data_IF_756390455183
#
_entry.id   IF_756390455183
#
_cell.length_a   1.000
_cell.length_b   1.000
_cell.length_c   1.000
_cell.angle_alpha   90.00
_cell.angle_beta   90.00
_cell.angle_gamma   90.00
#
_symmetry.space_group_name_H-M   'P 1'
#
loop_
_entity.id
_entity.type
_entity.pdbx_description
1 polymer ?
#
# COMPACT_ATOMS: atom_id res chain seq x y z
N UNK A 1 -14.04 -36.96 -0.66
CA UNK A 1 -13.39 -36.20 -1.41
C UNK A 1 -13.19 -35.17 -0.61
N UNK A 2 -12.21 -34.23 -0.71
CA UNK A 2 -11.75 -33.05 0.32
C UNK A 2 -11.71 -32.42 -1.44
N UNK A 3 -12.32 -31.46 -1.84
CA UNK A 3 -12.39 -30.26 -2.47
C UNK A 3 -11.08 -29.48 -2.34
N UNK A 4 -9.83 -29.76 -2.71
CA UNK A 4 -8.63 -28.91 -2.50
C UNK A 4 -9.51 -27.09 -3.04
N UNK A 5 -9.85 -26.51 -2.07
CA UNK A 5 -9.96 -25.12 -2.67
C UNK A 5 -8.88 -24.28 -2.86
N UNK A 6 -8.56 -24.11 -4.19
CA UNK A 6 -7.26 -23.05 -4.68
C UNK A 6 -7.26 -22.17 -3.55
N UNK A 7 -6.11 -21.59 -2.92
CA UNK A 7 -6.07 -20.32 -2.25
C UNK A 7 -6.19 -19.71 -3.42
N UNK A 8 -6.51 -18.52 -2.69
CA UNK A 8 -6.82 -17.02 -3.81
C UNK A 8 -5.29 -16.34 -4.30
N UNK A 9 -4.12 -16.95 -3.72
CA UNK A 9 -3.22 -16.54 -3.99
C UNK A 9 -2.40 -16.72 -5.38
N UNK A 10 -2.69 -19.02 -5.32
CA UNK A 10 -2.51 -19.44 -6.37
C UNK A 10 -3.20 -19.11 -7.85
N UNK A 11 -4.60 -18.76 -7.67
CA UNK A 11 -5.20 -18.31 -8.84
C UNK A 11 -4.79 -17.12 -9.84
N UNK A 12 -4.51 -16.27 -8.83
CA UNK A 12 -3.92 -14.63 -9.14
C UNK A 12 -2.26 -14.98 -9.94
N UNK A 13 -1.51 -16.04 -9.03
CA UNK A 13 -0.11 -16.55 -10.03
C UNK A 13 -0.46 -17.12 -10.97
N UNK A 14 -1.52 -18.07 -11.28
CA UNK A 14 -1.69 -19.22 -12.58
C UNK A 14 -2.22 -18.31 -13.40
N UNK A 15 -3.23 -17.20 -13.49
CA UNK A 15 -4.09 -16.19 -14.43
C UNK A 15 -2.58 -15.04 -14.81
N UNK A 16 -1.74 -14.66 -13.74
CA UNK A 16 -0.71 -13.95 -14.52
C UNK A 16 0.15 -14.69 -15.12
N UNK A 17 0.62 -15.98 -14.86
CA UNK A 17 1.43 -16.45 -16.13
C UNK A 17 0.63 -16.76 -17.10
N UNK A 18 -0.63 -17.44 -17.23
CA UNK A 18 -1.39 -17.14 -18.39
C UNK A 18 -1.08 -15.82 -19.27
N UNK A 19 -1.52 -14.92 -18.82
CA UNK A 19 -1.56 -13.16 -19.24
C UNK A 19 -0.10 -13.25 -19.77
N UNK A 20 1.19 -13.77 -18.82
CA UNK A 20 2.74 -13.66 -19.58
C UNK A 20 2.77 -14.44 -20.40
N UNK A 21 1.90 -15.47 -20.93
CA UNK A 21 2.39 -16.61 -21.99
C UNK A 21 1.97 -15.64 -23.02
N UNK A 22 0.49 -15.26 -23.25
CA UNK A 22 -0.54 -14.50 -24.04
C UNK A 22 0.87 -13.45 -24.08
N UNK A 23 1.20 -12.75 -23.62
CA UNK A 23 1.75 -11.24 -23.79
C UNK A 23 3.13 -11.40 -24.19
N UNK A 24 4.11 -12.29 -24.25
CA UNK A 24 4.99 -12.78 -24.91
C UNK A 24 4.58 -12.84 -26.22
N UNK A 25 3.79 -14.42 -26.88
CA UNK A 25 3.57 -14.24 -28.16
C UNK A 25 3.21 -13.27 -28.83
N UNK A 26 1.74 -12.22 -27.96
CA UNK A 26 1.48 -11.04 -28.56
C UNK A 26 2.54 -10.10 -29.06
N UNK A 27 3.83 -9.76 -28.39
CA UNK A 27 4.83 -8.94 -27.87
C UNK A 27 5.57 -8.98 -29.54
N UNK A 28 5.78 -10.36 -29.53
CA UNK A 28 6.79 -10.86 -30.82
C UNK A 28 5.88 -10.67 -32.06
N UNK A 29 4.33 -11.34 -31.77
CA UNK A 29 3.51 -10.77 -33.08
C UNK A 29 3.11 -9.36 -33.79
N UNK A 30 3.51 -8.39 -32.63
CA UNK A 30 2.98 -6.61 -33.03
C UNK A 30 4.27 -6.50 -33.41
N UNK A 31 5.64 -7.11 -32.84
CA UNK A 31 6.91 -6.40 -34.10
C UNK A 31 6.93 -6.58 -35.00
N UNK A 32 6.33 -8.42 -35.55
CA UNK A 32 6.54 -8.99 -37.04
C UNK A 32 5.41 -7.23 -37.59
N UNK A 33 4.65 -7.31 -36.69
CA UNK A 33 2.97 -6.94 -37.14
C UNK A 33 3.08 -5.26 -37.71
N UNK A 34 3.79 -4.57 -37.23
CA UNK A 34 4.27 -3.55 -37.18
C UNK A 34 6.04 -3.28 -38.35
N UNK A 35 6.55 -4.02 -38.36
CA UNK A 35 7.26 -4.01 -39.42
C UNK A 35 6.86 -4.49 -40.46
N UNK A 36 5.66 -4.54 -41.48
CA UNK A 36 4.87 -4.77 -41.75
C UNK A 36 3.87 -4.21 -41.65
N UNK A 37 4.00 -2.44 -41.72
CA UNK A 37 3.37 -1.79 -41.61
C UNK A 37 1.25 -1.74 -41.38
N UNK A 38 1.66 -3.01 -40.53
CA UNK A 38 0.50 -3.20 -39.75
C UNK A 38 -0.66 -4.16 -41.11
N UNK A 39 -0.05 -4.83 -41.93
CA UNK A 39 -0.50 -5.21 -42.79
C UNK A 39 0.06 -7.21 -43.14
N UNK A 40 -1.41 -7.60 -42.55
CA UNK A 40 -0.64 -9.17 -42.00
C UNK A 40 -0.64 -10.01 -43.33
N UNK A 41 -1.13 -9.42 -44.42
CA UNK A 41 -0.48 -10.49 -46.15
C UNK A 41 0.52 -9.95 -46.20
N UNK A 42 1.41 -8.80 -45.66
CA UNK A 42 2.15 -8.04 -46.42
C UNK A 42 3.01 -9.09 -45.56
N UNK A 43 3.14 -9.84 -44.32
CA UNK A 43 4.25 -11.14 -43.78
C UNK A 43 5.00 -11.53 -44.89
N UNK A 44 6.15 -11.63 -45.15
CA UNK A 44 6.53 -12.26 -46.02
C UNK A 44 6.49 -14.31 -45.43
N UNK A 45 5.91 -15.48 -45.82
CA UNK A 45 6.50 -16.56 -45.38
C UNK A 45 7.62 -16.87 -44.95
N UNK A 46 8.64 -16.53 -45.20
CA UNK A 46 9.92 -16.69 -44.11
C UNK A 46 10.28 -15.88 -43.35
N UNK A 47 9.55 -14.98 -42.95
CA UNK A 47 9.17 -14.67 -41.25
C UNK A 47 7.93 -15.18 -40.40
N UNK A 48 6.39 -15.62 -41.30
CA UNK A 48 5.80 -15.68 -40.48
C UNK A 48 6.12 -17.35 -39.68
N UNK A 49 6.29 -18.79 -40.47
CA UNK A 49 6.75 -19.41 -40.66
C UNK A 49 7.42 -19.61 -39.41
N UNK A 50 8.59 -19.62 -39.09
CA UNK A 50 9.35 -19.48 -37.98
C UNK A 50 9.14 -18.98 -36.57
N UNK A 51 8.48 -17.69 -36.78
CA UNK A 51 6.78 -17.41 -35.55
C UNK A 51 6.56 -18.21 -35.11
N UNK A 52 5.49 -18.62 -36.13
CA UNK A 52 4.80 -19.78 -35.72
C UNK A 52 5.29 -20.84 -34.95
N UNK A 53 6.23 -21.34 -35.41
CA UNK A 53 6.93 -22.84 -34.95
C UNK A 53 7.97 -22.49 -33.44
N UNK A 54 8.58 -21.20 -33.24
CA UNK A 54 8.88 -20.95 -32.32
C UNK A 54 8.40 -20.00 -31.04
N UNK A 55 7.74 -19.47 -31.45
CA UNK A 55 6.82 -18.75 -30.43
C UNK A 55 6.64 -19.70 -29.12
N UNK A 56 5.69 -20.62 -29.10
CA UNK A 56 4.91 -21.13 -28.35
C UNK A 56 5.97 -21.87 -27.37
N UNK A 57 7.04 -22.81 -27.87
CA UNK A 57 8.42 -23.29 -26.98
C UNK A 57 8.80 -21.80 -26.26
N UNK A 58 9.30 -21.10 -27.29
CA UNK A 58 9.91 -19.84 -26.47
C UNK A 58 8.91 -19.29 -25.48
N UNK A 59 8.04 -18.75 -25.41
CA UNK A 59 7.27 -18.31 -24.20
C UNK A 59 7.10 -19.37 -22.94
N UNK A 60 7.02 -20.68 -23.39
CA UNK A 60 7.02 -21.82 -22.55
C UNK A 60 8.51 -21.63 -21.53
N UNK A 61 9.41 -21.38 -22.21
CA UNK A 61 10.81 -21.50 -21.98
C UNK A 61 10.67 -20.06 -20.76
N UNK A 62 10.16 -18.92 -21.44
CA UNK A 62 10.00 -17.83 -20.67
C UNK A 62 9.60 -17.65 -19.10
N UNK A 63 8.04 -18.74 -19.51
CA UNK A 63 7.58 -18.58 -18.19
C UNK A 63 8.22 -19.54 -16.78
N UNK A 64 9.36 -20.51 -17.68
CA UNK A 64 10.03 -21.59 -16.34
C UNK A 64 10.87 -20.28 -15.72
N UNK A 65 11.71 -19.32 -16.61
CA UNK A 65 12.66 -18.23 -16.42
C UNK A 65 12.03 -17.70 -15.64
N UNK A 66 10.34 -17.09 -15.69
CA UNK A 66 9.91 -16.40 -14.99
C UNK A 66 9.73 -16.63 -13.62
N UNK A 67 9.58 -18.29 -12.96
CA UNK A 67 9.47 -19.15 -12.27
C UNK A 67 10.55 -18.95 -11.43
N UNK A 68 11.53 -19.36 -11.61
CA UNK A 68 13.00 -19.56 -11.48
C UNK A 68 13.60 -18.22 -10.83
N UNK A 69 13.06 -17.18 -11.54
CA UNK A 69 12.93 -15.70 -10.79
C UNK A 69 12.42 -15.60 -9.91
N UNK A 70 11.73 -16.17 -9.37
CA UNK A 70 10.40 -15.93 -8.44
C UNK A 70 9.66 -15.13 -8.65
N UNK A 71 9.00 -14.49 -10.06
CA UNK A 71 8.39 -13.22 -10.36
C UNK A 71 6.88 -13.40 -10.13
N UNK A 72 6.14 -14.87 -9.48
CA UNK A 72 4.62 -15.03 -9.53
C UNK A 72 4.76 -15.46 -8.07
N UNK A 73 6.18 -15.04 -7.10
CA UNK A 73 5.95 -15.27 -5.80
C UNK A 73 5.95 -14.24 -4.62
N UNK A 74 5.47 -12.71 -5.56
CA UNK A 74 5.96 -11.84 -4.65
C UNK A 74 4.65 -11.02 -3.87
N UNK A 75 5.09 -11.09 -2.86
CA UNK A 75 3.94 -10.84 -1.92
C UNK A 75 3.65 -9.07 -2.01
N UNK A 76 2.78 -8.92 -2.46
CA UNK A 76 1.74 -7.39 -2.87
C UNK A 76 2.32 -6.13 -1.87
N UNK A 77 2.69 -5.97 -0.79
CA UNK A 77 3.24 -5.47 0.06
C UNK A 77 4.23 -4.50 0.05
N UNK A 78 5.87 -5.13 -0.89
CA UNK A 78 6.76 -4.14 -0.22
C UNK A 78 7.65 -4.12 -1.51
N UNK A 79 7.67 -4.62 -2.83
CA UNK A 79 7.82 -5.00 -3.98
C UNK A 79 8.33 -4.33 -5.07
N UNK A 80 7.98 -2.99 -5.10
CA UNK A 80 8.09 -2.16 -5.86
C UNK A 80 9.35 -2.02 -7.17
N UNK A 81 10.24 -1.72 -6.88
CA UNK A 81 11.58 -1.62 -6.57
C UNK A 81 12.06 -2.90 -7.48
N UNK A 82 12.11 -4.10 -6.33
CA UNK A 82 12.42 -5.24 -6.75
C UNK A 82 12.01 -6.20 -7.78
N UNK A 83 10.58 -6.08 -7.94
CA UNK A 83 10.22 -6.81 -8.88
C UNK A 83 10.62 -6.01 -10.44
N UNK A 84 10.61 -4.48 -10.31
CA UNK A 84 10.90 -3.80 -11.49
C UNK A 84 12.06 -4.11 -12.06
N UNK A 85 13.09 -4.57 -11.07
CA UNK A 85 14.58 -5.01 -11.67
C UNK A 85 14.83 -6.77 -12.02
N UNK A 86 13.70 -7.00 -11.26
CA UNK A 86 13.45 -8.54 -11.68
C UNK A 86 12.77 -9.19 -12.93
N UNK A 87 11.67 -8.21 -12.92
CA UNK A 87 11.47 -8.08 -14.79
C UNK A 87 12.17 -7.89 -15.65
N UNK A 88 12.70 -6.44 -15.52
CA UNK A 88 14.02 -6.15 -16.50
C UNK A 88 14.68 -7.06 -16.93
N UNK A 89 15.56 -7.42 -15.79
CA UNK A 89 16.70 -8.85 -15.59
C UNK A 89 15.88 -9.87 -16.74
N UNK A 90 14.81 -10.72 -16.35
CA UNK A 90 14.35 -11.43 -16.79
C UNK A 90 13.79 -11.60 -18.33
N UNK A 91 13.22 -9.92 -18.34
CA UNK A 91 12.98 -9.68 -19.77
C UNK A 91 14.24 -9.68 -20.63
N UNK A 92 14.81 -8.95 -20.45
CA UNK A 92 16.70 -8.73 -20.91
C UNK A 92 16.76 -10.21 -21.10
N UNK A 93 17.47 -10.96 -20.37
CA UNK A 93 17.96 -12.30 -20.54
C UNK A 93 16.98 -12.88 -21.47
N UNK A 94 15.37 -13.11 -21.51
CA UNK A 94 14.64 -13.79 -22.69
C UNK A 94 14.62 -13.23 -23.53
N UNK A 95 15.06 -11.88 -23.80
CA UNK A 95 14.94 -11.31 -25.31
C UNK A 95 16.49 -11.81 -25.79
N UNK A 96 17.26 -11.64 -24.93
CA UNK A 96 18.94 -12.16 -25.63
C UNK A 96 18.50 -13.95 -26.04
N UNK A 97 17.68 -14.65 -25.27
CA UNK A 97 18.26 -16.00 -25.48
C UNK A 97 16.78 -15.74 -26.88
N UNK A 98 15.99 -15.11 -27.19
CA UNK A 98 15.03 -15.73 -28.48
C UNK A 98 15.90 -14.94 -29.53
N UNK A 99 16.63 -13.75 -29.26
CA UNK A 99 17.56 -13.20 -30.33
C UNK A 99 18.75 -14.70 -31.08
N UNK A 100 19.14 -14.83 -30.04
CA UNK A 100 20.18 -16.35 -30.33
C UNK A 100 19.55 -17.59 -31.30
N UNK A 101 18.45 -17.94 -29.98
CA UNK A 101 18.20 -19.26 -30.37
C UNK A 101 17.28 -19.42 -32.05
N UNK A 102 15.96 -18.29 -32.19
CA UNK A 102 15.99 -18.23 -33.33
C UNK A 102 16.85 -17.72 -34.59
N UNK A 103 17.65 -17.43 -34.24
CA UNK A 103 18.68 -17.04 -35.47
C UNK A 103 19.55 -18.43 -35.67
N UNK A 104 19.61 -18.83 -34.73
CA UNK A 104 20.26 -20.31 -34.99
C UNK A 104 20.14 -21.31 -35.48
N UNK A 105 18.82 -21.67 -35.09
CA UNK A 105 17.96 -22.79 -34.84
C UNK A 105 17.00 -23.07 -36.79
N UNK A 106 16.40 -21.56 -36.89
CA UNK A 106 15.15 -21.52 -37.58
C UNK A 106 15.86 -20.26 -38.91
N UNK A 107 15.81 -19.12 -38.41
CA UNK A 107 16.39 -17.90 -39.65
C UNK A 107 16.36 -16.63 -38.78
N UNK A 108 17.38 -16.18 -39.67
CA UNK A 108 17.24 -14.38 -39.01
C UNK A 108 16.15 -13.95 -39.12
N UNK A 109 16.20 -12.81 -38.35
CA UNK A 109 14.75 -12.23 -38.31
C UNK A 109 15.32 -10.57 -39.12
N UNK A 110 14.39 -9.49 -39.40
CA UNK A 110 14.47 -7.92 -39.03
C UNK A 110 15.13 -7.63 -37.74
N UNK A 111 16.32 -6.61 -38.64
CA UNK A 111 16.68 -6.24 -36.41
C UNK A 111 15.41 -5.40 -35.87
N UNK A 112 14.49 -4.90 -36.65
CA UNK A 112 13.53 -3.78 -36.00
C UNK A 112 12.61 -5.24 -35.01
N UNK A 113 12.54 -6.41 -35.69
CA UNK A 113 11.64 -7.41 -34.82
C UNK A 113 12.25 -7.61 -33.63
N UNK A 114 13.56 -7.58 -33.42
CA UNK A 114 14.10 -8.32 -31.78
C UNK A 114 14.16 -7.31 -31.07
N UNK A 115 14.27 -5.74 -31.42
CA UNK A 115 13.86 -4.48 -30.81
C UNK A 115 12.79 -4.23 -30.32
N UNK A 116 11.97 -4.45 -31.53
CA UNK A 116 10.50 -3.90 -30.81
C UNK A 116 9.73 -5.19 -30.13
N UNK A 117 10.10 -6.29 -30.46
CA UNK A 117 9.62 -7.66 -29.68
C UNK A 117 10.13 -7.67 -27.93
N UNK A 118 11.04 -7.42 -28.27
CA UNK A 118 11.50 -6.66 -26.51
C UNK A 118 11.32 -5.51 -25.98
N UNK A 119 11.19 -4.86 -26.90
CA UNK A 119 10.37 -3.67 -26.07
C UNK A 119 8.93 -3.87 -25.67
N UNK A 120 8.00 -4.60 -26.50
CA UNK A 120 6.53 -4.69 -26.48
C UNK A 120 6.70 -5.67 -25.47
N UNK A 121 7.51 -6.99 -25.07
CA UNK A 121 7.02 -7.81 -24.00
C UNK A 121 7.69 -7.23 -22.46
N UNK A 122 8.48 -6.17 -22.51
CA UNK A 122 8.90 -5.57 -21.05
C UNK A 122 7.72 -4.69 -20.96
N UNK A 123 7.40 -3.65 -21.99
CA UNK A 123 6.12 -3.31 -21.89
C UNK A 123 4.80 -3.89 -21.35
N UNK A 124 4.49 -5.06 -22.32
CA UNK A 124 3.60 -6.10 -21.71
C UNK A 124 3.53 -6.43 -20.10
N UNK A 125 4.79 -6.95 -20.17
CA UNK A 125 4.99 -7.75 -18.74
C UNK A 125 4.48 -6.85 -17.08
N UNK A 126 5.48 -5.63 -17.67
CA UNK A 126 5.47 -4.40 -16.64
C UNK A 126 3.99 -3.83 -16.34
N UNK A 127 3.05 -3.85 -17.59
CA UNK A 127 1.59 -3.24 -18.00
C UNK A 127 0.77 -4.46 -16.95
N UNK A 128 1.10 -5.19 -17.34
CA UNK A 128 -0.14 -6.47 -16.11
C UNK A 128 0.57 -6.03 -14.49
N UNK A 129 1.20 -6.33 -14.34
CA UNK A 129 2.11 -6.11 -12.82
C UNK A 129 1.48 -4.83 -12.32
N UNK A 130 1.99 -3.59 -12.87
CA UNK A 130 1.76 -2.22 -12.26
C UNK A 130 0.37 -1.68 -12.87
N UNK A 131 -0.24 -2.47 -13.98
CA UNK A 131 -2.25 -1.94 -14.22
C UNK A 131 -2.85 -2.54 -13.32
N UNK A 132 -2.83 -3.71 -12.94
CA UNK A 132 -3.24 -4.51 -11.88
C UNK A 132 -3.49 -3.62 -10.50
N UNK A 133 -1.92 -2.92 -9.90
CA UNK A 133 -1.85 -2.92 -8.97
C UNK A 133 -2.59 -1.45 -9.18
N UNK A 134 -2.31 -0.43 -10.47
CA UNK A 134 -3.22 0.86 -10.37
C UNK A 134 -4.35 1.24 -9.86
N UNK A 135 -4.99 0.09 -10.78
CA UNK A 135 -6.77 -0.34 -10.86
C UNK A 135 -6.64 -0.47 -9.16
N UNK A 136 -6.28 -1.74 -8.14
CA UNK A 136 -6.48 -1.79 -7.18
C UNK A 136 -6.06 -0.55 -5.97
N UNK A 137 -5.18 0.21 -6.17
CA UNK A 137 -5.16 1.46 -5.58
C UNK A 137 -5.94 2.68 -6.27
N UNK A 138 -6.38 2.41 -7.12
CA UNK A 138 -7.45 3.77 -7.83
C UNK A 138 -8.60 3.22 -7.54
N UNK A 139 -9.40 1.93 -7.12
CA UNK A 139 -10.17 1.09 -6.57
C UNK A 139 -10.81 1.08 -4.79
N UNK A 140 -9.76 1.65 -4.62
CA UNK A 140 -9.42 1.95 -3.21
C UNK A 140 -9.20 3.35 -2.87
N UNK A 141 -9.20 3.88 -3.82
CA UNK A 141 -9.58 5.51 -3.46
C UNK A 141 -10.91 6.12 -4.29
N UNK A 142 -11.91 5.32 -5.02
CA UNK A 142 -12.56 5.65 -5.63
C UNK A 142 -13.93 4.60 -4.66
N UNK A 143 -13.47 3.63 -3.82
CA UNK A 143 -14.88 3.24 -3.37
C UNK A 143 -14.86 4.30 -1.75
N UNK A 144 -15.67 4.66 -1.85
CA UNK A 144 -16.03 6.29 -0.84
C UNK A 144 -17.47 5.34 -0.26
N UNK A 145 -17.01 4.77 -0.05
CA UNK A 145 -18.26 3.64 1.02
C UNK A 145 -18.67 4.91 1.86
N UNK A 146 -20.12 5.21 1.07
CA UNK A 146 -20.96 6.02 2.09
C UNK A 146 -21.14 5.48 4.11
N UNK A 147 -20.05 4.15 4.22
CA UNK A 147 -20.12 4.01 5.75
C UNK A 147 -19.16 4.09 6.67
N UNK A 148 -17.96 4.77 5.63
CA UNK A 148 -16.65 4.88 6.04
C UNK A 148 -16.77 6.19 7.20
N UNK A 149 -16.25 6.27 8.25
CA UNK A 149 -16.14 7.39 8.98
C UNK A 149 -14.63 8.12 8.60
N UNK A 150 -15.14 9.74 8.24
CA UNK A 150 -13.81 10.52 8.38
C UNK A 150 -13.71 11.25 9.66
N UNK A 151 -12.06 10.87 9.21
CA UNK A 151 -11.11 11.21 10.38
C UNK A 151 -10.82 12.52 10.30
N UNK A 152 -10.54 13.50 11.20
CA UNK A 152 -9.62 14.70 11.41
C UNK A 152 -8.45 14.02 12.60
N UNK A 153 -7.11 13.94 11.99
CA UNK A 153 -6.01 13.78 12.96
C UNK A 153 -4.97 14.99 13.65
N UNK A 154 -5.45 15.27 15.14
CA UNK A 154 -4.64 16.24 15.33
C UNK A 154 -3.02 15.50 16.01
N UNK A 155 -2.58 16.68 15.44
CA UNK A 155 -0.87 16.58 15.08
C UNK A 155 -0.70 15.73 13.93
N UNK A 156 0.66 16.49 13.56
CA UNK A 156 1.12 15.87 12.68
C UNK A 156 2.91 15.41 12.21
N UNK A 157 3.29 14.56 13.53
CA UNK A 157 4.44 14.23 14.07
C UNK A 157 4.72 12.77 13.29
N UNK A 158 5.41 11.99 14.41
CA UNK A 158 5.52 10.11 14.30
C UNK A 158 4.53 9.71 14.34
N UNK A 159 3.95 10.09 15.58
CA UNK A 159 2.89 9.13 15.99
C UNK A 159 1.34 9.28 15.12
N UNK A 160 1.37 10.73 14.07
CA UNK A 160 0.31 10.71 13.16
C UNK A 160 0.92 9.64 12.25
N UNK A 161 2.09 9.86 11.67
CA UNK A 161 2.67 9.12 10.19
C UNK A 161 2.38 7.73 10.63
N UNK A 162 2.53 7.04 11.81
CA UNK A 162 2.47 6.12 12.28
C UNK A 162 1.24 5.54 11.86
N UNK A 163 -0.34 6.22 12.50
CA UNK A 163 -1.32 5.76 12.11
C UNK A 163 -2.21 5.83 10.96
N UNK A 164 -1.26 6.76 9.39
CA UNK A 164 -1.56 7.16 8.79
C UNK A 164 -0.96 5.66 7.83
N UNK A 165 -0.24 5.04 7.88
CA UNK A 165 0.81 3.88 7.61
C UNK A 165 -0.41 2.57 7.48
N UNK A 166 -0.42 2.64 9.12
CA UNK A 166 -1.19 1.40 9.12
C UNK A 166 -2.51 1.15 8.94
N UNK A 167 -3.49 2.62 9.09
CA UNK A 167 -4.49 2.63 8.31
C UNK A 167 -4.77 2.36 6.93
N UNK A 168 -3.79 2.61 6.11
CA UNK A 168 -3.15 2.25 4.94
C UNK A 168 -2.93 0.81 4.54
N UNK A 169 -2.60 -0.13 5.39
CA UNK A 169 -2.00 -1.24 5.38
C UNK A 169 -2.85 -1.97 5.72
N UNK A 170 -4.12 -1.62 6.55
CA UNK A 170 -4.93 -2.54 7.10
C UNK A 170 -6.03 -2.09 6.21
N UNK A 171 -6.49 -3.48 5.79
CA UNK A 171 -7.36 -3.95 4.46
C UNK A 171 -9.11 -3.90 5.22
N UNK A 172 -9.15 -4.01 6.57
CA UNK A 172 -10.43 -3.95 6.85
C UNK A 172 -10.87 -2.47 7.83
N UNK A 173 -10.28 -1.63 7.75
CA UNK A 173 -10.33 -0.61 8.09
C UNK A 173 -10.87 0.75 6.65
N UNK A 174 -12.16 0.75 6.85
CA UNK A 174 -12.70 1.52 5.54
C UNK A 174 -12.55 2.82 5.93
N UNK A 175 -12.06 3.33 6.98
CA UNK A 175 -11.92 4.79 7.93
C UNK A 175 -10.89 5.45 7.26
N UNK A 176 -11.05 6.56 6.68
CA UNK A 176 -10.15 7.82 6.15
C UNK A 176 -9.73 9.13 7.12
N UNK A 177 -8.70 9.21 7.27
CA UNK A 177 -8.23 10.88 7.73
C UNK A 177 -8.20 11.30 6.37
N UNK A 178 -9.07 12.73 6.77
CA UNK A 178 -9.31 13.42 5.77
C UNK A 178 -8.32 14.67 5.66
N UNK A 179 -8.31 15.46 6.82
CA UNK A 179 -7.67 16.28 7.29
C UNK A 179 -6.91 16.20 8.65
N UNK A 180 -5.46 17.24 9.13
CA UNK A 180 -4.91 17.09 9.69
C UNK A 180 -4.82 18.62 10.90
N UNK A 181 -4.85 18.71 11.79
CA UNK A 181 -4.42 20.25 12.58
C UNK A 181 -3.13 19.79 13.68
N UNK A 182 -2.40 20.64 13.11
CA UNK A 182 -0.82 20.88 13.78
C UNK A 182 -1.11 21.93 14.56
N UNK A 183 -0.51 22.24 15.98
CA UNK A 183 -0.40 23.82 16.22
C UNK A 183 1.21 24.47 15.49
N UNK A 184 1.70 23.53 14.87
CA UNK A 184 3.37 23.97 14.34
C UNK A 184 2.95 25.08 13.19
N UNK A 185 3.16 26.23 13.26
CA UNK A 185 2.72 27.05 11.87
C UNK A 185 3.92 26.67 10.68
N UNK A 186 4.75 26.27 10.93
CA UNK A 186 5.75 25.91 10.05
C UNK A 186 4.98 24.50 8.92
N UNK A 187 4.06 23.84 9.41
CA UNK A 187 2.87 22.69 8.58
C UNK A 187 2.06 23.23 8.13
N UNK A 188 1.55 24.33 7.98
CA UNK A 188 0.63 24.61 7.95
C UNK A 188 0.19 24.38 5.78
N UNK A 189 -0.87 24.28 5.68
CA UNK A 189 -1.24 24.57 3.85
C UNK A 189 -0.18 23.14 3.51
N UNK A 190 1.03 22.41 4.11
CA UNK A 190 1.66 21.50 3.81
C UNK A 190 0.68 19.93 3.97
N UNK A 191 0.91 19.01 3.28
CA UNK A 191 1.12 17.73 2.85
C UNK A 191 1.54 16.80 4.24
N UNK A 192 0.92 15.89 4.82
CA UNK A 192 1.07 14.32 5.21
C UNK A 192 1.00 13.42 4.52
N UNK A 193 1.29 12.56 3.71
CA UNK A 193 0.89 11.50 3.52
C UNK A 193 0.17 11.22 2.14
N UNK A 194 0.15 12.79 1.70
CA UNK A 194 -1.23 13.05 1.01
C UNK A 194 -2.52 13.48 1.37
N UNK A 195 -2.65 13.81 3.18
CA UNK A 195 -3.62 14.48 3.36
C UNK A 195 -3.29 15.67 3.93
N UNK A 196 -3.56 16.93 3.56
CA UNK A 196 -3.57 18.26 3.92
C UNK A 196 -3.62 18.63 5.53
N UNK A 197 -2.66 19.47 5.87
CA UNK A 197 -2.68 19.95 7.19
C UNK A 197 -3.07 21.51 7.56
N UNK A 198 -4.20 21.37 7.78
CA UNK A 198 -4.99 23.00 7.45
C UNK A 198 -5.16 24.22 8.05
N UNK A 199 -4.45 23.82 9.37
CA UNK A 199 -4.36 25.02 10.45
C UNK A 199 -4.18 24.21 11.33
N UNK A 200 -4.08 25.52 12.61
CA UNK A 200 -3.86 25.12 14.05
C UNK A 200 -5.20 24.82 14.91
N UNK A 201 -4.99 24.42 16.14
CA UNK A 201 -6.26 24.41 16.58
C UNK A 201 -7.33 25.20 16.53
N UNK A 202 -7.01 26.52 16.10
CA UNK A 202 -8.51 27.42 15.91
C UNK A 202 -9.19 26.79 14.91
N UNK A 203 -8.56 26.47 14.24
CA UNK A 203 -9.27 25.51 12.95
C UNK A 203 -10.19 24.41 12.72
N UNK A 204 -10.05 23.79 14.40
CA UNK A 204 -10.94 22.43 14.18
C UNK A 204 -12.62 22.08 14.28
N UNK A 205 -13.06 23.23 14.55
CA UNK A 205 -14.58 23.71 14.61
C UNK A 205 -15.04 23.80 12.93
N UNK A 206 -14.14 24.99 12.32
CA UNK A 206 -14.22 24.98 10.91
C UNK A 206 -14.32 23.72 10.04
N UNK A 207 -13.07 23.26 10.36
CA UNK A 207 -12.77 22.16 9.99
C UNK A 207 -13.80 20.58 9.75
N UNK A 208 -13.71 20.20 11.08
CA UNK A 208 -15.07 19.77 11.10
C UNK A 208 -16.32 19.98 10.17
N UNK A 209 -16.95 20.96 10.02
CA UNK A 209 -18.02 20.78 9.02
C UNK A 209 -17.74 20.88 7.50
N UNK A 210 -16.46 21.50 7.56
CA UNK A 210 -15.94 21.80 5.37
C UNK A 210 -15.44 20.42 5.17
N UNK A 211 -14.91 19.27 6.07
CA UNK A 211 -14.87 18.35 5.90
C UNK A 211 -15.93 17.09 6.15
N UNK A 212 -16.93 17.24 7.04
CA UNK A 212 -18.04 16.64 7.43
C UNK A 212 -17.28 15.00 8.26
N UNK A 213 -16.36 15.75 9.33
CA UNK A 213 -15.93 14.68 10.69
C UNK A 213 -16.46 14.07 11.23
N UNK A 214 -16.70 12.34 11.26
CA UNK A 214 -17.55 11.88 12.25
C UNK A 214 -16.08 11.25 13.47
N UNK A 215 -15.20 10.87 13.33
CA UNK A 215 -13.95 11.07 14.58
C UNK A 215 -13.17 11.98 14.46
N UNK A 216 -12.56 12.34 15.49
CA UNK A 216 -11.57 13.16 15.98
C UNK A 216 -10.50 11.95 16.40
N UNK A 217 -8.56 12.32 15.89
CA UNK A 217 -8.20 11.22 16.68
C UNK A 217 -6.92 12.20 16.79
N UNK A 218 -6.49 12.28 18.37
CA UNK A 218 -5.48 12.52 18.93
C UNK A 218 -4.46 12.05 19.10
N UNK A 219 -3.28 12.31 18.02
CA UNK A 219 -1.85 11.83 17.82
C UNK A 219 -0.84 12.88 18.40
N UNK A 220 -0.58 13.20 19.80
CA UNK A 220 0.18 14.21 20.32
C UNK A 220 0.44 13.40 21.32
N UNK A 221 1.31 12.44 21.81
CA UNK A 221 1.58 11.77 22.66
C UNK A 221 2.19 12.81 24.07
N UNK A 222 3.44 13.15 23.12
CA UNK A 222 4.26 14.08 24.00
C UNK A 222 3.85 15.52 24.05
N UNK A 223 2.51 15.59 24.03
CA UNK A 223 1.97 17.32 24.31
C UNK A 223 2.19 16.83 25.81
N UNK A 224 1.63 18.43 26.49
CA UNK A 224 1.65 18.55 27.61
C UNK A 224 0.16 18.22 28.52
N UNK A 225 0.02 17.95 29.61
CA UNK A 225 -1.43 17.62 29.94
C UNK A 225 -2.42 18.92 29.74
N UNK A 226 -1.75 20.08 29.70
CA UNK A 226 -2.58 21.48 29.75
C UNK A 226 -2.78 21.51 27.82
N UNK A 227 -1.89 21.54 27.05
CA UNK A 227 -2.30 21.59 25.67
C UNK A 227 -2.90 20.19 25.11
N UNK A 228 -3.29 19.31 25.76
CA UNK A 228 -4.01 17.88 25.52
C UNK A 228 -5.29 18.33 26.24
N UNK A 229 -5.72 18.92 27.33
CA UNK A 229 -7.15 19.53 27.72
C UNK A 229 -7.73 20.55 26.75
N UNK A 230 -6.66 21.40 26.22
CA UNK A 230 -6.84 22.64 25.51
C UNK A 230 -8.10 22.53 24.39
N UNK A 231 -6.91 20.91 23.36
CA UNK A 231 -7.62 20.58 22.30
C UNK A 231 -8.50 19.89 22.98
N UNK A 232 -8.70 19.21 23.58
CA UNK A 232 -9.97 18.06 24.41
C UNK A 232 -11.00 18.91 24.26
N UNK A 233 -11.28 20.27 24.68
CA UNK A 233 -12.22 21.41 25.59
C UNK A 233 -12.52 21.57 23.67
N UNK A 234 -12.10 22.22 22.98
CA UNK A 234 -12.38 22.84 21.19
C UNK A 234 -12.79 21.25 20.52
N UNK A 235 -12.47 20.22 21.09
CA UNK A 235 -13.21 19.04 20.03
C UNK A 235 -14.29 18.77 20.90
N UNK A 236 -14.64 18.72 22.45
CA UNK A 236 -15.82 18.67 22.85
C UNK A 236 -17.12 19.50 22.66
N UNK A 237 -16.90 20.81 21.90
CA UNK A 237 -17.69 21.63 21.07
C UNK A 237 -18.34 20.66 20.30
N UNK A 238 -17.34 19.68 19.84
CA UNK A 238 -17.81 19.01 18.51
C UNK A 238 -18.81 18.11 18.75
N UNK A 239 -19.79 17.42 17.53
CA UNK A 239 -20.46 15.83 17.61
C UNK A 239 -19.56 14.91 17.43
N UNK A 240 -18.23 15.13 17.13
CA UNK A 240 -17.58 13.82 17.04
C UNK A 240 -16.76 12.90 18.08
N UNK A 241 -17.09 11.31 17.48
CA UNK A 241 -16.42 10.27 17.95
C UNK A 241 -14.89 11.03 18.77
N UNK A 242 -14.38 10.99 20.17
CA UNK A 242 -13.26 11.65 20.42
C UNK A 242 -12.23 9.97 20.47
N UNK A 243 -10.92 9.86 19.98
CA UNK A 243 -10.19 9.10 20.42
C UNK A 243 -8.55 9.23 20.88
N UNK A 244 -8.20 8.91 21.32
CA UNK A 244 -6.51 9.44 21.63
C UNK A 244 -5.78 7.92 21.91
N UNK A 245 -4.60 8.19 21.17
CA UNK A 245 -3.35 7.48 21.15
C UNK A 245 -3.09 7.42 23.00
N UNK A 246 -2.54 6.16 23.59
CA UNK A 246 -2.25 6.39 24.88
C UNK A 246 -0.58 6.74 24.93
N UNK A 247 -0.41 7.26 25.95
CA UNK A 247 1.27 7.70 25.85
C UNK A 247 2.34 6.81 25.94
N UNK A 248 2.01 5.60 25.97
CA UNK A 248 2.98 4.54 26.26
C UNK A 248 3.75 3.85 25.10
N UNK A 249 2.43 4.42 23.57
CA UNK A 249 3.00 4.14 22.58
C UNK A 249 4.25 4.89 22.16
N UNK A 250 4.78 5.86 22.52
CA UNK A 250 5.79 6.29 22.14
C UNK A 250 7.23 5.69 22.35
N UNK A 251 7.00 4.48 23.51
CA UNK A 251 8.15 3.99 23.84
C UNK A 251 7.94 2.68 22.90
N UNK A 252 7.03 1.96 22.84
CA UNK A 252 6.91 0.77 21.93
C UNK A 252 7.63 0.91 20.37
N UNK A 253 8.81 1.06 19.82
CA UNK A 253 9.08 1.38 18.56
C UNK A 253 8.37 0.08 17.80
N UNK A 254 7.42 0.72 17.06
CA UNK A 254 6.67 0.27 15.92
C UNK A 254 5.51 -0.72 16.15
N UNK A 255 4.40 -0.43 17.12
CA UNK A 255 3.53 -0.73 17.51
C UNK A 255 2.36 0.29 17.54
N UNK A 256 2.48 1.19 17.39
CA UNK A 256 1.45 1.93 17.38
C UNK A 256 -0.11 1.62 16.47
N UNK A 257 -0.72 0.71 16.89
CA UNK A 257 -1.81 0.39 16.54
C UNK A 257 -3.16 1.07 16.33
N UNK A 258 -4.00 1.23 15.44
CA UNK A 258 -5.44 2.02 15.17
C UNK A 258 -6.28 1.47 16.34
N UNK A 259 -5.97 -0.01 16.64
CA UNK A 259 -6.81 -0.83 17.42
C UNK A 259 -6.03 -0.63 19.20
N UNK A 260 -5.10 -0.14 19.43
CA UNK A 260 -4.63 1.22 20.67
C UNK A 260 -5.40 2.11 20.77
N UNK A 261 -6.19 2.92 19.80
CA UNK A 261 -6.74 4.37 20.15
C UNK A 261 -8.06 3.67 21.05
N UNK A 262 -7.83 4.65 22.58
CA UNK A 262 -8.80 4.60 23.23
C UNK A 262 -9.92 5.55 23.14
N UNK A 263 -11.30 5.58 23.76
CA UNK A 263 -12.33 6.34 23.86
C UNK A 263 -10.97 7.68 24.95
N UNK A 264 -11.72 8.90 24.65
CA UNK A 264 -11.14 9.99 25.76
C UNK A 264 -12.08 10.29 27.22
N UNK A 265 -11.55 9.79 27.83
CA UNK A 265 -12.16 9.34 29.29
C UNK A 265 -13.13 10.69 29.80
N UNK A 266 -13.55 10.75 30.78
CA UNK A 266 -13.88 12.14 31.26
C UNK A 266 -12.95 12.45 32.46
N UNK A 267 -11.99 11.91 33.08
CA UNK A 267 -10.63 11.69 33.24
C UNK A 267 -9.56 12.73 32.66
N UNK A 268 -10.05 12.82 30.99
CA UNK A 268 -8.73 13.12 30.49
C UNK A 268 -9.73 14.78 30.07
N UNK A 269 -10.91 14.74 30.03
CA UNK A 269 -11.25 16.21 30.06
C UNK A 269 -11.13 16.82 30.78
N UNK A 270 -11.20 16.31 32.29
CA UNK A 270 -11.18 17.09 33.75
C UNK A 270 -9.72 17.52 34.02
N UNK A 271 -9.09 16.89 33.47
CA UNK A 271 -7.32 17.07 33.65
C UNK A 271 -6.95 16.89 35.04
N UNK A 272 -7.51 15.93 35.79
CA UNK A 272 -6.84 15.16 37.13
C UNK A 272 -5.43 14.97 36.79
N UNK A 273 -4.28 15.34 37.60
CA UNK A 273 -3.26 14.51 37.85
C UNK A 273 -3.74 12.79 38.36
N UNK A 274 -3.36 11.57 37.55
CA UNK A 274 -3.54 10.68 38.28
C UNK A 274 -2.72 10.73 39.44
N UNK A 275 -3.41 10.68 40.68
CA UNK A 275 -3.04 10.60 42.56
C UNK A 275 -1.65 9.53 42.54
N UNK A 276 -0.44 10.54 42.38
CA UNK A 276 0.39 9.86 42.48
C UNK A 276 0.63 9.37 43.99
N UNK A 277 -0.02 8.05 44.38
CA UNK A 277 0.08 7.33 45.83
C UNK A 277 1.20 7.25 45.61
N UNK A 278 2.26 7.93 46.91
CA UNK A 278 3.26 7.32 47.56
C UNK A 278 3.37 6.47 48.14
N UNK A 279 3.97 5.49 46.97
CA UNK A 279 4.32 3.70 47.23
C UNK A 279 4.90 3.65 48.14
N UNK A 280 5.95 4.50 49.02
CA UNK A 280 6.83 4.32 50.43
C UNK A 280 6.12 4.34 51.56
N UNK A 281 4.85 5.32 51.11
CA UNK A 281 4.00 5.18 52.63
C UNK A 281 2.77 4.40 52.78
N UNK A 282 2.10 3.77 51.55
CA UNK A 282 1.12 2.74 51.53
C UNK A 282 2.24 1.12 51.78
N UNK A 283 3.35 1.28 51.44
CA UNK A 283 4.28 0.20 52.07
C UNK A 283 4.35 0.37 53.03
N UNK A 284 5.15 1.12 53.91
CA UNK A 284 5.35 1.08 55.58
C UNK A 284 3.76 0.93 56.10
N UNK A 285 2.60 1.37 55.62
CA UNK A 285 1.47 1.22 55.70
C UNK A 285 1.00 -0.29 56.31
N UNK A 286 1.19 -1.01 55.22
CA UNK A 286 1.01 -2.82 55.09
C UNK A 286 2.15 -3.54 55.62
N UNK A 287 3.68 -3.14 55.26
CA UNK A 287 4.30 -4.12 56.11
C UNK A 287 4.28 -4.38 57.55
N UNK A 288 4.07 -5.88 57.66
CA UNK A 288 3.78 -6.67 58.61
C UNK A 288 2.14 -6.84 59.18
N UNK A 289 1.58 -6.41 58.35
CA UNK A 289 -0.12 -6.47 58.47
C UNK A 289 -0.86 -7.55 57.51
N UNK A 290 -1.50 -8.42 58.33
CA UNK A 290 -2.60 -9.41 57.99
C UNK A 290 -3.18 -8.35 56.49
N UNK A 291 -3.28 -8.20 55.09
CA UNK A 291 -4.31 -7.67 54.44
C UNK A 291 -5.30 -9.26 54.00
N UNK A 292 -6.69 -8.62 54.38
CA UNK A 292 -7.81 -9.06 53.82
C UNK A 292 -7.92 -9.07 52.40
N UNK A 293 -8.20 -9.66 51.39
CA UNK A 293 -8.47 -9.55 50.32
C UNK A 293 -9.92 -10.18 49.58
N UNK A 294 -10.81 -8.92 49.83
CA UNK A 294 -12.06 -9.27 49.52
C UNK A 294 -12.66 -8.94 47.87
#
# INVERSE_FOLDING_TARGET
MKRQRFAHWQIISIALMLYDFVAVCGAYFLALFLRFDCVYSAIPAQYIGPYNKFILPYAAGCIVVFLLAKMYNSVWRYASYTEFVRTLAGSLLTSVAHTVLITVLLQRMPISYYMMGAFFQFVLLIGARFGFRFIQIFRRRHDVDASAKRIMLIGAGNAAQMILREMTLASEVRDRVVCIIDDNPNKWHRYLSGIPIVGGRDEILSAVEKYQIDEIYLAIPSATAEQKRDILAICSETNCELKQLPGLYQFVVGEATVSAMKDVSVEDLLGRDPIRTDMQEVYRFITGKVVLVT
#
